data_IF_485524623612
#
_entry.id   IF_485524623612
#
_cell.length_a   1.000
_cell.length_b   1.000
_cell.length_c   1.000
_cell.angle_alpha   90.00
_cell.angle_beta   90.00
_cell.angle_gamma   90.00
#
_symmetry.space_group_name_H-M   'P 1'
#
loop_
_entity.id
_entity.type
_entity.pdbx_description
1 polymer ?
#
# COMPACT_ATOMS: atom_id res chain seq x y z
N UNK A 1 -6.23 -3.10 1.65
CA UNK A 1 -6.60 -4.47 1.87
C UNK A 1 -7.06 -5.31 0.88
N UNK A 2 -6.82 -6.49 0.94
CA UNK A 2 -6.88 -7.22 -0.21
C UNK A 2 -8.27 -7.10 -1.01
N UNK A 3 -9.47 -7.28 -0.35
CA UNK A 3 -10.43 -7.06 -0.80
C UNK A 3 -11.06 -5.52 -1.43
N UNK A 4 -10.27 -4.40 -1.16
CA UNK A 4 -10.22 -3.15 -1.69
C UNK A 4 -9.69 -2.82 -2.68
N UNK A 5 -8.61 -3.54 -3.14
CA UNK A 5 -7.91 -3.79 -4.38
C UNK A 5 -8.29 -4.70 -4.83
N UNK A 6 -8.97 -5.24 -5.05
CA UNK A 6 -9.76 -6.53 -5.65
C UNK A 6 -11.16 -5.45 -6.33
N UNK A 7 -11.74 -4.45 -5.42
CA UNK A 7 -12.73 -4.35 -5.92
C UNK A 7 -12.50 -2.33 -6.56
N UNK A 8 -11.26 -1.99 -6.33
CA UNK A 8 -10.58 -0.66 -7.25
C UNK A 8 -11.24 -0.80 -8.49
N UNK A 9 -11.67 0.06 -8.89
CA UNK A 9 -11.87 0.82 -10.58
C UNK A 9 -11.49 1.42 -11.29
N UNK A 10 -10.90 1.64 -12.27
CA UNK A 10 -10.04 2.67 -13.18
C UNK A 10 -10.62 3.99 -13.22
N UNK A 11 -12.05 4.09 -12.39
CA UNK A 11 -12.74 5.32 -12.38
C UNK A 11 -12.38 5.84 -11.05
N UNK A 12 -11.75 4.93 -10.25
CA UNK A 12 -11.73 5.52 -8.53
C UNK A 12 -9.91 5.91 -8.89
N UNK A 13 -9.08 6.25 -10.18
CA UNK A 13 -8.16 6.83 -9.94
C UNK A 13 -8.10 7.82 -10.47
N UNK A 14 -7.64 9.27 -10.21
CA UNK A 14 -7.05 9.95 -10.11
C UNK A 14 -5.47 10.07 -10.32
N UNK A 15 -4.94 10.23 -11.64
CA UNK A 15 -3.52 10.14 -12.09
C UNK A 15 -3.21 11.59 -12.18
N UNK A 16 -3.69 12.65 -12.21
CA UNK A 16 -3.20 14.59 -12.47
C UNK A 16 -2.99 14.42 -11.25
N UNK A 17 -3.97 14.42 -10.38
CA UNK A 17 -3.96 14.61 -8.27
C UNK A 17 -3.30 13.10 -7.84
N UNK A 18 -2.98 12.80 -8.27
CA UNK A 18 -1.59 11.16 -7.71
C UNK A 18 -2.40 10.53 -6.56
N UNK A 19 -4.01 10.93 -7.21
CA UNK A 19 -4.73 10.15 -5.37
C UNK A 19 -5.95 8.96 -6.22
N UNK A 20 -6.01 7.72 -5.41
CA UNK A 20 -7.27 6.71 -5.02
C UNK A 20 -7.69 7.11 -4.46
N UNK A 21 -9.61 7.06 -5.14
CA UNK A 21 -10.35 6.45 -4.20
C UNK A 21 -11.12 4.86 -3.99
N UNK A 22 -10.80 4.91 -2.34
CA UNK A 22 -10.63 3.52 -1.96
C UNK A 22 -12.02 3.30 -1.22
N UNK A 23 -12.75 2.41 -1.32
CA UNK A 23 -14.11 2.12 -0.89
C UNK A 23 -13.63 0.86 0.47
N UNK A 24 -14.08 1.42 1.66
CA UNK A 24 -13.45 1.04 2.92
C UNK A 24 -15.21 -0.04 3.51
N UNK A 25 -14.50 -1.22 4.16
CA UNK A 25 -15.69 -1.46 4.78
C UNK A 25 -17.04 -0.39 5.69
N UNK A 26 -17.79 -0.60 5.43
CA UNK A 26 -19.17 0.35 6.23
C UNK A 26 -19.14 2.06 5.78
N UNK A 27 -18.69 1.82 4.20
CA UNK A 27 -18.73 2.93 3.70
C UNK A 27 -17.95 3.97 4.10
N UNK A 28 -16.51 4.07 4.49
CA UNK A 28 -15.56 4.24 4.73
C UNK A 28 -14.76 4.84 3.73
N UNK A 29 -15.26 5.26 2.76
CA UNK A 29 -14.05 5.90 1.28
C UNK A 29 -13.18 6.78 2.27
N UNK A 30 -11.59 6.43 1.27
CA UNK A 30 -11.00 7.52 1.47
C UNK A 30 -9.89 7.46 0.27
N UNK A 31 -9.20 9.07 0.79
CA UNK A 31 -8.29 8.95 -0.79
C UNK A 31 -6.67 8.49 -0.24
N UNK A 32 -6.13 7.54 -0.98
CA UNK A 32 -4.63 7.44 -1.01
C UNK A 32 -3.83 7.91 -2.14
N UNK A 33 -2.94 8.79 -0.91
CA UNK A 33 -1.99 9.22 -2.37
C UNK A 33 -1.29 8.26 -2.81
N UNK A 34 -1.19 8.54 -4.26
CA UNK A 34 0.05 7.32 -4.76
C UNK A 34 1.18 8.13 -5.27
N UNK A 35 2.49 7.99 -4.83
CA UNK A 35 3.92 8.03 -5.36
C UNK A 35 3.90 8.26 -6.83
N UNK A 36 5.04 8.82 -7.27
CA UNK A 36 5.26 9.35 -8.28
C UNK A 36 5.81 7.76 -9.13
N UNK A 37 6.35 7.11 -8.66
CA UNK A 37 7.11 6.05 -9.04
C UNK A 37 5.70 5.02 -9.08
N UNK A 38 4.82 4.77 -8.52
CA UNK A 38 3.68 4.43 -8.74
C UNK A 38 2.46 4.50 -9.57
N UNK A 39 2.43 6.16 -9.81
CA UNK A 39 2.00 6.69 -11.13
C UNK A 39 1.88 6.22 -12.28
N UNK A 40 3.38 6.56 -12.44
CA UNK A 40 4.04 5.83 -13.72
C UNK A 40 4.25 4.78 -13.84
N UNK A 41 3.99 3.24 -13.30
CA UNK A 41 3.62 2.24 -13.41
C UNK A 41 2.38 1.58 -13.69
N UNK A 42 1.05 2.41 -13.04
CA UNK A 42 -0.26 2.88 -13.31
C UNK A 42 -0.30 2.91 -14.67
N UNK A 43 -0.01 3.97 -14.97
CA UNK A 43 0.13 4.49 -16.46
C UNK A 43 0.56 3.71 -17.51
N UNK A 44 1.38 2.83 -17.42
CA UNK A 44 1.99 1.77 -18.31
C UNK A 44 1.24 0.60 -18.39
N UNK A 45 0.72 0.11 -17.24
CA UNK A 45 -0.41 -0.46 -16.76
C UNK A 45 -1.29 -0.78 -17.94
N UNK A 46 -2.13 0.60 -17.64
CA UNK A 46 -3.33 0.87 -18.03
C UNK A 46 -3.69 0.77 -19.46
N UNK A 47 -2.20 1.65 -20.12
CA UNK A 47 -1.99 0.92 -21.63
C UNK A 47 -2.10 -0.58 -21.80
N UNK A 48 -1.16 -1.24 -21.09
CA UNK A 48 -1.17 -2.67 -21.57
C UNK A 48 -2.43 -3.18 -21.21
N UNK A 49 -3.06 -2.81 -20.24
CA UNK A 49 -4.81 -3.25 -20.14
C UNK A 49 -5.55 -2.83 -21.12
N UNK A 50 -5.81 -1.94 -21.60
CA UNK A 50 -6.78 -1.75 -22.81
C UNK A 50 -6.00 -2.23 -23.97
N UNK A 51 -5.20 -2.27 -24.67
CA UNK A 51 -4.54 -3.50 -25.55
C UNK A 51 -4.96 -4.82 -25.12
N UNK A 52 -4.55 -5.56 -24.28
CA UNK A 52 -5.57 -6.50 -23.67
C UNK A 52 -6.98 -6.85 -23.86
N UNK A 53 -7.51 -5.50 -22.95
CA UNK A 53 -9.10 -6.05 -23.16
C UNK A 53 -10.02 -5.37 -24.60
N UNK A 54 -9.52 -4.58 -25.68
CA UNK A 54 -9.63 -4.19 -26.83
C UNK A 54 -11.42 -3.96 -26.34
N UNK A 55 -12.36 -4.26 -26.75
CA UNK A 55 -13.56 -3.42 -26.62
C UNK A 55 -14.58 -4.02 -25.55
N UNK A 56 -13.26 -5.09 -24.67
CA UNK A 56 -14.55 -5.47 -23.54
C UNK A 56 -14.40 -4.36 -22.62
N UNK A 57 -15.52 -4.31 -21.64
CA UNK A 57 -15.82 -3.72 -20.89
C UNK A 57 -15.60 -4.32 -19.61
N UNK A 58 -14.64 -4.17 -18.66
CA UNK A 58 -14.31 -4.14 -17.28
C UNK A 58 -14.19 -2.77 -16.56
N UNK A 59 -15.09 -3.05 -15.45
CA UNK A 59 -14.86 -1.42 -14.85
C UNK A 59 -13.10 -1.63 -13.21
N UNK A 60 -13.25 -2.81 -13.61
CA UNK A 60 -11.79 -2.93 -12.27
C UNK A 60 -10.47 -3.09 -12.91
N UNK A 61 -9.78 -2.23 -11.89
CA UNK A 61 -8.31 -1.92 -12.15
C UNK A 61 -7.48 -2.98 -12.91
N UNK A 62 -7.56 -3.95 -11.52
CA UNK A 62 -6.90 -5.51 -11.72
C UNK A 62 -8.34 -6.36 -11.91
N UNK A 63 -7.77 -6.60 -12.96
CA UNK A 63 -8.89 -7.79 -13.76
C UNK A 63 -8.62 -9.81 -13.60
N UNK A 64 -9.49 -10.49 -13.32
CA UNK A 64 -8.62 -11.85 -13.12
C UNK A 64 -8.51 -13.00 -15.03
N UNK A 65 -7.81 -13.46 -15.41
CA UNK A 65 -7.81 -14.17 -16.62
C UNK A 65 -8.73 -14.09 -17.54
N UNK A 66 -10.65 -14.11 -16.37
CA UNK A 66 -11.34 -14.58 -17.03
C UNK A 66 -12.29 -12.47 -17.31
N UNK A 67 -11.30 -12.05 -16.95
CA UNK A 67 -11.56 -10.47 -17.41
C UNK A 67 -12.60 -9.87 -16.13
N UNK A 68 -13.23 -10.47 -15.62
CA UNK A 68 -14.01 -10.03 -14.48
C UNK A 68 -13.34 -9.32 -13.52
N UNK A 69 -13.48 -9.37 -11.98
CA UNK A 69 -13.09 -8.87 -10.84
C UNK A 69 -11.88 -9.70 -10.20
N UNK A 70 -10.83 -9.44 -9.93
CA UNK A 70 -9.78 -10.13 -9.59
C UNK A 70 -10.65 -10.60 -8.11
N UNK A 71 -10.44 -11.71 -7.87
CA UNK A 71 -10.75 -12.69 -6.38
C UNK A 71 -9.67 -12.32 -5.39
N UNK A 72 -9.59 -12.25 -3.97
CA UNK A 72 -8.64 -11.60 -2.85
C UNK A 72 -7.77 -13.30 -2.95
N UNK A 73 -8.31 -14.77 -3.18
CA UNK A 73 -7.78 -15.43 -3.37
C UNK A 73 -6.95 -15.64 -4.29
N UNK A 74 -6.87 -15.27 -6.37
CA UNK A 74 -6.44 -14.66 -6.87
C UNK A 74 -5.12 -14.28 -6.87
N UNK A 75 -5.01 -12.57 -6.06
CA UNK A 75 -4.13 -12.22 -5.69
C UNK A 75 -3.07 -12.68 -4.83
N UNK A 76 -3.58 -13.58 -3.57
CA UNK A 76 -2.88 -14.53 -2.54
C UNK A 76 -1.79 -15.18 -3.56
N UNK A 77 -2.07 -15.90 -4.92
CA UNK A 77 -2.15 -16.64 -5.67
C UNK A 77 -0.75 -15.97 -6.46
N UNK A 78 -1.20 -14.68 -6.83
CA UNK A 78 -0.18 -14.03 -8.03
C UNK A 78 1.01 -14.14 -6.97
N UNK A 79 0.81 -12.86 -5.46
CA UNK A 79 1.72 -12.70 -4.09
C UNK A 79 2.90 -14.39 -4.21
N UNK A 80 2.06 -15.22 -4.12
CA UNK A 80 2.89 -16.46 -3.80
C UNK A 80 3.97 -16.78 -4.63
N UNK A 81 3.51 -16.60 -6.00
CA UNK A 81 4.03 -16.87 -7.37
C UNK A 81 5.32 -15.97 -7.66
N UNK A 82 4.57 -14.32 -6.97
CA UNK A 82 6.03 -13.67 -7.33
C UNK A 82 6.99 -13.79 -5.96
N UNK A 83 6.77 -13.88 -4.55
CA UNK A 83 7.68 -14.20 -4.23
C UNK A 83 8.23 -15.50 -4.16
N UNK A 84 8.11 -16.24 -5.32
CA UNK A 84 8.68 -17.70 -5.39
C UNK A 84 9.91 -17.07 -6.76
N UNK A 85 9.12 -16.20 -7.95
CA UNK A 85 10.03 -15.66 -8.78
C UNK A 85 11.25 -14.38 -8.19
N UNK A 86 11.17 -14.37 -7.14
CA UNK A 86 11.73 -13.34 -6.42
C UNK A 86 12.81 -14.00 -5.49
N UNK A 87 12.81 -15.34 -5.41
CA UNK A 87 13.55 -16.30 -4.41
C UNK A 87 13.40 -15.89 -2.68
N UNK A 88 12.24 -15.44 -2.47
CA UNK A 88 12.32 -14.99 -1.60
C UNK A 88 12.10 -16.43 -0.40
N UNK A 89 12.54 -16.75 0.50
CA UNK A 89 12.56 -17.78 1.38
C UNK A 89 12.67 -17.58 2.84
N UNK A 90 12.59 -18.15 3.34
CA UNK A 90 12.34 -18.28 5.33
C UNK A 90 11.33 -17.33 5.45
N UNK A 91 10.40 -16.38 4.61
CA UNK A 91 9.17 -15.75 5.15
C UNK A 91 7.96 -15.90 4.32
N UNK A 92 6.90 -15.77 5.47
CA UNK A 92 5.30 -16.11 4.42
C UNK A 92 5.10 -14.95 3.76
N UNK A 93 5.11 -14.57 2.42
CA UNK A 93 5.10 -13.41 1.99
C UNK A 93 2.98 -13.71 1.41
N UNK A 94 2.40 -12.69 1.73
CA UNK A 94 0.94 -12.49 1.97
C UNK A 94 0.59 -10.96 1.36
N UNK A 95 -0.62 -10.50 1.25
CA UNK A 95 -1.21 -9.33 0.60
C UNK A 95 -1.01 -8.97 2.53
N UNK A 96 -1.26 -9.61 3.58
CA UNK A 96 -1.09 -9.21 4.97
C UNK A 96 0.46 -8.49 5.13
N UNK A 97 1.22 -9.51 5.02
CA UNK A 97 2.77 -9.21 5.27
C UNK A 97 2.86 -8.16 4.20
N UNK A 98 2.42 -8.12 3.54
CA UNK A 98 3.44 -6.84 2.26
C UNK A 98 2.47 -5.55 2.98
N UNK A 99 1.43 -5.65 3.51
CA UNK A 99 0.88 -4.01 3.95
C UNK A 99 1.43 -4.26 5.18
N UNK A 100 2.15 -4.59 5.85
CA UNK A 100 2.67 -4.77 7.26
C UNK A 100 4.05 -4.23 6.92
N UNK A 101 4.60 -4.74 6.17
CA UNK A 101 6.37 -4.50 5.64
C UNK A 101 6.67 -2.80 5.21
N UNK A 102 5.41 -2.38 4.53
CA UNK A 102 5.02 -0.97 3.89
C UNK A 102 4.43 -0.09 5.14
N UNK A 103 4.29 -0.23 5.92
CA UNK A 103 3.69 -0.15 7.20
C UNK A 103 4.66 0.66 8.36
N UNK A 104 5.93 -0.85 8.42
CA UNK A 104 6.53 -0.41 9.48
C UNK A 104 7.78 0.21 8.63
N UNK A 105 8.35 0.64 7.03
CA UNK A 105 9.32 0.98 6.31
C UNK A 105 8.75 2.31 5.94
N UNK A 106 7.14 2.71 6.13
CA UNK A 106 6.80 3.80 6.08
C UNK A 106 7.26 4.97 7.67
N UNK A 107 7.15 4.51 8.61
CA UNK A 107 7.43 4.71 9.88
C UNK A 107 9.03 5.31 9.88
N UNK A 108 9.67 4.02 9.64
CA UNK A 108 10.87 3.99 9.71
C UNK A 108 12.23 5.02 8.87
N UNK A 109 11.29 4.89 7.47
CA UNK A 109 11.88 6.03 6.94
C UNK A 109 11.30 8.04 7.34
N UNK A 110 10.96 7.82 8.46
CA UNK A 110 10.51 9.07 8.72
C UNK A 110 8.95 9.54 8.62
N UNK A 111 8.04 8.75 8.42
CA UNK A 111 6.59 8.73 7.90
C UNK A 111 5.84 8.79 9.03
N UNK A 112 4.88 9.91 9.33
CA UNK A 112 3.95 10.06 10.39
C UNK A 112 2.92 9.13 10.54
N UNK A 113 2.50 8.28 11.67
CA UNK A 113 1.99 7.61 11.88
C UNK A 113 0.39 7.87 11.71
N UNK A 114 -0.32 9.08 12.30
CA UNK A 114 -1.41 9.32 11.73
C UNK A 114 -1.59 9.56 10.17
N UNK A 115 -0.84 9.92 9.55
CA UNK A 115 -1.09 9.96 7.72
C UNK A 115 -0.97 8.58 7.80
N UNK A 116 -0.22 7.89 8.31
CA UNK A 116 0.12 6.02 7.61
C UNK A 116 -1.68 5.52 8.21
N UNK A 117 -2.41 5.76 9.24
CA UNK A 117 -3.41 5.39 9.89
C UNK A 117 -4.37 5.82 8.46
N UNK A 118 -4.40 6.88 8.37
CA UNK A 118 -5.73 7.74 7.31
C UNK A 118 -5.52 6.82 5.87
N UNK A 119 -4.38 6.89 5.47
CA UNK A 119 -4.04 5.77 4.42
C UNK A 119 -4.56 4.40 4.14
N UNK A 120 -4.41 3.52 5.37
CA UNK A 120 -4.40 2.41 5.78
C UNK A 120 -6.20 2.25 5.91
N UNK A 121 -7.26 3.19 6.52
CA UNK A 121 -8.24 3.29 6.95
C UNK A 121 -8.33 2.42 8.17
N UNK A 122 -7.58 2.34 9.51
CA UNK A 122 -7.60 1.86 10.25
C UNK A 122 -8.40 2.97 11.26
N UNK A 123 -9.62 2.08 11.98
CA UNK A 123 -10.49 2.43 12.69
C UNK A 123 -9.61 2.95 14.40
N UNK A 124 -8.75 2.02 14.49
CA UNK A 124 -8.47 2.11 15.56
C UNK A 124 -6.94 2.31 15.84
N UNK A 125 -6.19 3.02 16.62
CA UNK A 125 -4.87 2.82 16.59
C UNK A 125 -3.64 2.04 17.07
N UNK A 126 -4.76 0.85 18.04
CA UNK A 126 -3.76 -0.08 18.31
C UNK A 126 -3.68 -0.89 17.39
N UNK A 127 -4.34 -0.77 16.15
CA UNK A 127 -3.69 -1.76 14.65
C UNK A 127 -2.63 -1.01 13.90
N UNK A 128 -2.44 0.65 14.42
CA UNK A 128 -1.09 0.89 13.89
C UNK A 128 -0.13 0.33 15.19
N UNK A 129 -0.30 0.64 16.22
CA UNK A 129 0.61 0.16 17.37
C UNK A 129 0.87 -1.12 17.27
N UNK A 130 0.63 -2.09 16.49
CA UNK A 130 0.90 -3.44 16.35
C UNK A 130 2.31 -3.13 15.09
N UNK A 131 1.97 -2.47 14.05
CA UNK A 131 3.17 -1.97 12.59
C UNK A 131 4.40 -1.86 13.41
N UNK A 132 4.14 -0.85 14.90
CA UNK A 132 5.35 -0.19 15.55
C UNK A 132 6.02 -1.17 16.44
N UNK A 133 5.85 -2.62 15.80
CA UNK A 133 6.97 -3.36 16.71
C UNK A 133 8.65 -2.78 16.45
N UNK A 134 9.04 -1.77 16.26
CA UNK A 134 9.99 -1.47 15.90
C UNK A 134 11.25 -2.31 17.46
N UNK A 135 12.18 -3.04 16.65
CA UNK A 135 12.90 -3.13 17.44
C UNK A 135 13.32 -2.20 18.12
N UNK A 136 14.55 -2.48 19.13
CA UNK A 136 15.37 -1.34 20.01
C UNK A 136 16.70 -1.00 19.50
N UNK A 137 16.83 -1.45 17.95
CA UNK A 137 17.71 -0.90 17.23
C UNK A 137 16.92 0.53 16.09
N UNK A 138 15.76 0.24 15.72
CA UNK A 138 14.70 0.76 15.17
C UNK A 138 14.50 1.79 16.01
N UNK A 139 14.31 1.58 17.34
CA UNK A 139 13.38 2.36 17.78
C UNK A 139 14.59 3.54 18.50
N UNK A 140 15.84 3.31 19.08
CA UNK A 140 17.20 4.00 18.92
C UNK A 140 17.01 5.01 17.99
N UNK A 141 17.30 4.61 16.32
CA UNK A 141 17.77 4.81 14.94
C UNK A 141 16.84 6.04 15.13
N UNK A 142 15.32 5.83 15.32
CA UNK A 142 14.46 7.22 15.67
C UNK A 142 14.36 7.85 16.47
N UNK A 143 14.48 7.60 17.82
CA UNK A 143 14.89 8.78 18.95
C UNK A 143 16.14 9.58 18.14
N UNK A 144 17.39 8.74 17.66
CA UNK A 144 18.28 10.04 17.23
C UNK A 144 18.04 10.73 16.57
N UNK A 145 17.22 10.55 15.62
CA UNK A 145 16.84 11.27 14.75
C UNK A 145 15.64 12.30 14.82
N UNK A 146 15.02 12.23 15.96
CA UNK A 146 14.06 13.33 16.21
C UNK A 146 14.21 13.70 17.75
N UNK A 147 15.23 13.01 18.43
CA UNK A 147 14.95 12.99 19.52
C UNK A 147 15.30 14.62 20.15
N UNK A 148 14.40 15.09 21.06
CA UNK A 148 14.39 16.61 20.98
C UNK A 148 15.42 17.83 21.67
N UNK A 149 15.71 16.96 21.94
CA UNK A 149 17.59 17.50 23.22
C UNK A 149 18.78 17.54 21.69
N UNK A 150 18.77 16.31 20.88
CA UNK A 150 19.56 16.10 19.83
C UNK A 150 19.93 17.25 18.73
N UNK A 151 18.83 18.21 18.61
CA UNK A 151 17.76 18.93 17.25
C UNK A 151 17.73 20.23 17.80
N UNK A 152 17.91 20.37 19.61
CA UNK A 152 18.33 21.85 19.69
C UNK A 152 19.95 22.33 19.45
N UNK A 153 19.92 22.81 18.47
CA UNK A 153 21.60 23.13 17.98
C UNK A 153 21.62 24.10 19.61
N UNK A 154 23.25 23.90 19.84
CA UNK A 154 24.37 24.34 20.56
C UNK A 154 24.01 25.82 20.10
N UNK A 155 23.29 26.94 21.25
CA UNK A 155 22.91 27.88 20.76
C UNK A 155 22.37 28.81 21.70
N UNK A 156 23.44 28.85 22.75
CA UNK A 156 23.48 30.15 23.39
C UNK A 156 25.14 30.44 23.67
#
# INVERSE_FOLDING_TARGET
RVAELCALKVADLDLAERTALVHGKGSRDRRVPLGLSLTRQLLRYLRRREEHLGDRLCPYLFYSRFRGQLTPSGVRQIVKRRSRDARIEGVRTSPHTLRHSFAKAHVLNGGDAFSLQAMLGHADISTTQKYVGLDLRELRRQHDAFGPLDHIGDGD
#
